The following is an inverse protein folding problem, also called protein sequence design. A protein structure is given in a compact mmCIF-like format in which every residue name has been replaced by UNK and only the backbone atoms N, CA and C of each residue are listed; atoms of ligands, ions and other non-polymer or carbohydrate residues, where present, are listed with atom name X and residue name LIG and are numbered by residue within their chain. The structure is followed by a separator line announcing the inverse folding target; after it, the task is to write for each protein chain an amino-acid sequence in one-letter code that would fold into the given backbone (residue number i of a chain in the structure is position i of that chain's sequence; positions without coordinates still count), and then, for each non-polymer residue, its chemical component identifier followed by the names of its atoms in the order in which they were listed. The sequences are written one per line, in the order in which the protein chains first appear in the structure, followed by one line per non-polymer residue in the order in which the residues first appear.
data_IF_685125236083
#
_entry.id   IF_685125236083
#
_cell.length_a   1.000
_cell.length_b   1.000
_cell.length_c   1.000
_cell.angle_alpha   90.00
_cell.angle_beta   90.00
_cell.angle_gamma   90.00
#
_symmetry.space_group_name_H-M   'P 1'
#
loop_
_entity.id
_entity.type
_entity.pdbx_description
1 polymer ?
#
# COMPACT_ATOMS: atom_id res chain seq x y z
N UNK A 1 -24.65 -2.13 -2.26
CA UNK A 1 -23.30 -2.09 -2.21
C UNK A 1 -22.31 -2.07 -1.04
N UNK A 2 -21.32 -3.62 -0.99
CA UNK A 2 -20.02 -3.09 0.23
C UNK A 2 -19.24 -2.09 0.07
N UNK A 3 -18.83 -1.02 0.47
CA UNK A 3 -17.24 -0.32 -0.23
C UNK A 3 -16.28 -1.31 0.64
N UNK A 4 -15.44 -1.01 -0.32
CA UNK A 4 -14.32 -2.02 -0.25
C UNK A 4 -13.10 -0.80 0.24
N UNK A 5 -12.15 -1.20 0.77
CA UNK A 5 -11.02 -0.56 1.44
C UNK A 5 -10.13 -1.01 1.21
N UNK A 6 -8.52 -0.94 -0.08
CA UNK A 6 -7.72 -1.45 -0.39
C UNK A 6 -6.63 -0.92 1.13
N UNK A 7 -5.94 -1.93 1.65
CA UNK A 7 -5.01 -1.60 3.14
C UNK A 7 -3.72 -1.85 2.31
N UNK A 8 -2.65 -0.83 2.49
CA UNK A 8 -1.50 -0.81 1.62
C UNK A 8 -0.51 -0.96 2.48
N UNK A 9 0.52 -1.95 2.85
CA UNK A 9 1.50 -2.24 4.07
C UNK A 9 2.70 -3.34 3.64
N UNK A 10 3.41 -2.90 4.59
CA UNK A 10 5.08 -3.79 4.62
C UNK A 10 4.62 -4.72 5.46
N UNK A 11 3.77 -5.67 5.25
CA UNK A 11 3.95 -7.28 6.07
C UNK A 11 4.71 -7.22 6.32
N UNK A 12 5.75 -7.62 6.66
CA UNK A 12 6.60 -8.09 7.32
C UNK A 12 7.01 -7.60 8.39
N UNK A 13 6.92 -6.24 8.97
CA UNK A 13 7.03 -5.28 9.48
C UNK A 13 5.63 -5.05 10.78
N UNK A 14 4.72 -4.74 9.22
CA UNK A 14 3.40 -3.70 10.19
C UNK A 14 1.88 -5.25 9.54
N UNK A 15 2.10 -6.26 9.66
CA UNK A 15 1.49 -7.19 9.83
C UNK A 15 0.53 -7.14 10.60
N UNK A 16 0.76 -7.34 11.68
CA UNK A 16 0.13 -7.10 13.23
C UNK A 16 -1.16 -5.92 12.93
N UNK A 17 -0.50 -4.83 13.03
CA UNK A 17 -0.67 -3.13 12.73
C UNK A 17 -1.90 -3.65 11.78
N UNK A 18 -1.80 -3.75 10.59
CA UNK A 18 -2.26 -4.24 8.77
C UNK A 18 -3.55 -4.88 9.84
N UNK A 19 -3.31 -5.37 10.06
CA UNK A 19 -4.32 -7.11 10.66
C UNK A 19 -5.66 -6.08 12.02
N UNK A 20 -4.70 -5.23 12.66
CA UNK A 20 -5.62 -4.47 13.55
C UNK A 20 -6.78 -3.02 12.78
N UNK A 21 -5.89 -3.06 11.82
CA UNK A 21 -7.03 -2.09 11.04
C UNK A 21 -7.78 -2.47 10.04
N UNK A 22 -7.53 -3.93 9.64
CA UNK A 22 -8.59 -4.24 8.43
C UNK A 22 -9.96 -4.96 9.48
N UNK A 23 -9.59 -5.22 10.50
CA UNK A 23 -10.68 -5.69 11.14
C UNK A 23 -11.77 -4.88 11.89
N UNK A 24 -10.82 -3.62 12.18
CA UNK A 24 -11.25 -2.03 12.21
C UNK A 24 -12.70 -1.63 11.06
N UNK A 25 -11.67 -1.65 9.98
CA UNK A 25 -12.56 -1.46 9.04
C UNK A 25 -13.65 -2.12 8.44
N UNK A 26 -13.26 -3.60 8.89
CA UNK A 26 -14.74 -4.83 8.56
C UNK A 26 -16.00 -4.52 9.65
N UNK A 27 -15.47 -3.90 10.75
CA UNK A 27 -16.33 -3.90 12.10
C UNK A 27 -17.06 -2.85 11.90
N UNK A 28 -16.56 -1.54 10.70
CA UNK A 28 -17.25 -0.69 10.30
C UNK A 28 -18.40 -1.06 8.77
N UNK A 29 -18.85 -2.30 8.66
CA UNK A 29 -19.77 -2.67 7.51
C UNK A 29 -18.76 -2.15 5.93
N UNK A 30 -17.06 -2.64 5.80
CA UNK A 30 -16.79 -2.47 4.68
C UNK A 30 -15.84 -3.65 4.38
N UNK A 31 -16.02 -4.21 3.29
CA UNK A 31 -14.65 -5.04 2.33
C UNK A 31 -13.24 -4.55 2.61
N UNK A 32 -12.19 -5.47 2.88
CA UNK A 32 -10.76 -5.11 2.79
C UNK A 32 -10.26 -5.96 2.01
N UNK A 33 -9.67 -5.68 0.98
CA UNK A 33 -8.42 -6.11 0.06
C UNK A 33 -7.24 -5.66 0.57
N UNK A 34 -5.89 -6.59 0.99
CA UNK A 34 -4.70 -6.40 1.39
C UNK A 34 -3.66 -6.53 0.43
N UNK A 35 -2.62 -5.49 0.35
CA UNK A 35 -2.30 -5.55 -0.50
C UNK A 35 -0.19 -5.43 0.05
N UNK A 36 0.25 -6.49 0.27
CA UNK A 36 1.71 -6.09 0.74
C UNK A 36 2.47 -6.00 -0.42
N UNK A 37 3.07 -4.27 0.15
CA UNK A 37 4.09 -4.03 -0.42
C UNK A 37 5.58 -4.46 0.12
N UNK A 38 5.93 -4.91 1.05
CA UNK A 38 7.02 -5.56 1.70
C UNK A 38 8.14 -6.15 0.53
N UNK A 39 9.14 -6.21 1.27
CA UNK A 39 9.95 -6.53 0.06
C UNK A 39 11.14 -7.43 0.55
N UNK A 40 11.44 -7.73 1.49
CA UNK A 40 12.47 -8.60 2.21
C UNK A 40 12.38 -9.68 2.95
N UNK A 41 11.20 -9.42 3.94
CA UNK A 41 10.30 -10.75 5.17
C UNK A 41 9.07 -11.48 4.50
N UNK A 42 8.85 -12.31 5.69
CA UNK A 42 7.17 -12.53 4.79
C UNK A 42 6.13 -11.99 5.64
N UNK A 43 5.26 -11.86 4.73
CA UNK A 43 3.74 -11.41 5.97
C UNK A 43 3.97 -12.10 7.21
N UNK A 44 3.62 -11.24 8.13
CA UNK A 44 3.58 -11.81 9.55
C UNK A 44 1.72 -11.56 10.10
N UNK A 45 1.25 -12.67 10.79
CA UNK A 45 -0.22 -11.98 11.28
C UNK A 45 -1.13 -12.02 10.75
N UNK A 46 -0.73 -12.10 9.04
CA UNK A 46 -2.02 -11.54 8.26
C UNK A 46 -1.51 -11.82 6.64
N UNK A 47 -2.49 -12.26 6.02
CA UNK A 47 -2.54 -12.77 5.14
C UNK A 47 -3.06 -11.75 3.97
N UNK A 48 -2.38 -12.14 2.78
CA UNK A 48 -2.45 -10.59 1.73
C UNK A 48 -3.61 -11.41 0.61
N UNK A 49 -4.19 -10.37 -0.03
CA UNK A 49 -5.23 -10.51 -1.37
C UNK A 49 -4.15 -9.99 -2.81
N UNK A 50 -3.22 -9.67 -2.35
CA UNK A 50 -2.19 -8.92 -3.13
C UNK A 50 -0.57 -9.32 -2.53
N UNK A 51 -0.20 -10.60 -2.66
CA UNK A 51 1.25 -11.09 -2.13
C UNK A 51 2.31 -9.98 -2.73
N UNK A 52 3.29 -9.67 -2.46
CA UNK A 52 4.77 -8.86 -2.55
C UNK A 52 4.90 -9.62 -3.63
N UNK A 53 4.94 -10.52 -4.11
CA UNK A 53 5.41 -11.39 -5.29
C UNK A 53 4.36 -10.93 -6.71
N UNK A 54 3.17 -10.85 -6.12
CA UNK A 54 2.20 -10.71 -7.31
C UNK A 54 2.56 -8.98 -7.39
N UNK A 55 2.82 -8.30 -6.54
CA UNK A 55 3.17 -6.64 -6.87
C UNK A 55 4.51 -6.49 -7.46
N UNK A 56 4.91 -7.46 -7.48
CA UNK A 56 6.53 -7.56 -8.06
C UNK A 56 6.11 -8.12 -9.64
N UNK A 57 5.43 -8.66 -9.80
CA UNK A 57 5.18 -9.23 -11.31
C UNK A 57 4.30 -8.07 -11.58
N UNK A 58 3.07 -7.20 -11.19
CA UNK A 58 2.09 -6.03 -11.51
C UNK A 58 3.50 -4.81 -12.18
N UNK A 59 4.76 -4.93 -11.59
CA UNK A 59 5.76 -4.10 -11.99
C UNK A 59 6.64 -4.29 -13.23
N UNK A 60 6.24 -5.99 -13.77
CA UNK A 60 7.48 -6.46 -14.45
C UNK A 60 8.52 -7.20 -14.50
N UNK A 61 8.69 -7.18 -12.87
CA UNK A 61 9.79 -7.78 -12.00
C UNK A 61 9.45 -9.15 -11.56
N UNK A 62 10.37 -9.62 -10.91
CA UNK A 62 10.12 -10.63 -10.09
C UNK A 62 10.69 -10.27 -7.92
N UNK A 63 10.16 -10.82 -7.10
CA UNK A 63 10.81 -10.41 -6.04
C UNK A 63 11.75 -10.76 -5.45
N UNK A 64 12.24 -11.72 -6.22
CA UNK A 64 13.82 -11.99 -6.29
C UNK A 64 14.72 -11.06 -6.66
N UNK A 65 14.58 -10.86 -8.13
CA UNK A 65 15.15 -9.73 -8.91
C UNK A 65 15.03 -8.07 -8.05
N UNK A 66 14.17 -7.98 -7.45
CA UNK A 66 14.26 -7.07 -6.56
C UNK A 66 14.88 -6.92 -5.28
N UNK A 67 15.17 -7.96 -4.74
CA UNK A 67 15.91 -8.62 -3.39
C UNK A 67 17.89 -8.54 -4.23
N UNK A 68 18.06 -8.24 -5.39
CA UNK A 68 19.01 -8.26 -5.86
C UNK A 68 19.11 -7.19 -6.57
N UNK A 69 18.40 -6.36 -6.46
CA UNK A 69 18.34 -4.65 -7.58
C UNK A 69 19.65 -3.90 -7.21
N UNK A 70 20.75 -4.89 -6.07
CA UNK A 70 21.91 -3.78 -6.03
C UNK A 70 21.76 -2.77 -5.19
N UNK A 71 21.04 -2.28 -4.91
CA UNK A 71 20.79 -1.16 -3.41
C UNK A 71 18.42 -0.83 -3.52
N UNK A 72 18.55 -0.54 -2.16
CA UNK A 72 17.30 -0.72 -1.75
C UNK A 72 16.07 0.46 -2.27
N UNK A 73 16.94 1.36 -3.16
CA UNK A 73 16.12 2.66 -3.57
C UNK A 73 15.71 1.83 -4.74
N UNK A 74 16.36 1.44 -5.31
CA UNK A 74 16.10 0.29 -7.13
C UNK A 74 14.48 -0.40 -6.39
N UNK A 75 14.61 -1.28 -5.70
CA UNK A 75 14.09 -2.13 -5.38
C UNK A 75 12.14 -1.52 -4.85
N UNK A 76 12.66 -0.33 -3.98
CA UNK A 76 12.02 0.57 -3.70
C UNK A 76 10.60 1.33 -4.92
N UNK A 77 11.78 1.63 -6.04
CA UNK A 77 11.13 2.00 -7.32
C UNK A 77 10.22 0.96 -8.06
N UNK A 78 10.77 -0.20 -8.38
CA UNK A 78 10.13 -1.01 -9.00
C UNK A 78 8.50 -1.56 -8.07
N UNK A 79 9.05 -1.94 -6.84
CA UNK A 79 7.72 -1.71 -5.96
C UNK A 79 6.76 -1.47 -6.41
N UNK A 80 6.76 0.06 -6.04
CA UNK A 80 6.19 1.41 -6.60
C UNK A 80 5.08 1.27 -7.58
N UNK A 81 5.85 0.59 -8.69
CA UNK A 81 5.25 0.38 -9.90
C UNK A 81 3.93 -0.53 -9.69
N UNK A 82 4.61 -1.76 -9.23
CA UNK A 82 3.57 -2.45 -8.91
C UNK A 82 2.61 -2.48 -7.88
N UNK A 83 2.49 -1.51 -6.91
CA UNK A 83 1.69 -0.76 -6.26
C UNK A 83 0.91 0.08 -6.65
N UNK A 84 0.98 0.67 -7.34
CA UNK A 84 0.41 1.69 -8.42
C UNK A 84 -0.12 1.04 -9.30
N UNK A 85 0.16 0.09 -10.23
CA UNK A 85 -0.56 -0.67 -11.23
C UNK A 85 -1.86 -1.15 -10.83
N UNK A 86 -1.86 -1.94 -9.62
CA UNK A 86 -2.59 -2.98 -8.70
C UNK A 86 -3.69 -1.95 -8.70
N UNK A 87 -3.29 -0.66 -7.73
CA UNK A 87 -4.51 0.38 -7.61
C UNK A 87 -5.16 0.65 -8.20
N UNK A 88 -4.90 1.44 -9.53
CA UNK A 88 -5.21 2.20 -10.41
C UNK A 88 -6.10 0.72 -11.07
N UNK A 89 -5.41 -0.34 -11.23
CA UNK A 89 -6.56 -1.56 -11.81
C UNK A 89 -7.60 -1.52 -11.34
N UNK A 90 -7.79 -1.93 -9.78
CA UNK A 90 -8.82 -1.85 -9.06
C UNK A 90 -10.13 -0.86 -9.06
N UNK A 91 -9.37 0.50 -8.63
CA UNK A 91 -10.15 1.46 -8.64
C UNK A 91 -10.54 1.75 -9.92
N UNK A 92 -10.17 1.44 -11.28
CA UNK A 92 -10.58 1.87 -12.49
C UNK A 92 -11.73 1.00 -13.16
N UNK A 93 -11.43 -0.52 -12.15
CA UNK A 93 -12.72 -1.36 -12.61
C UNK A 93 -13.87 -1.52 -11.44
N UNK A 94 -13.93 -0.22 -10.36
CA UNK A 94 -14.71 0.00 -9.21
C UNK A 94 -15.01 -1.11 -8.35
N UNK A 95 -13.98 -1.97 -8.10
CA UNK A 95 -13.72 -3.00 -7.06
C UNK A 95 -13.03 -2.37 -5.75
N UNK A 96 -12.51 -1.06 -5.74
CA UNK A 96 -12.26 -0.49 -4.15
C UNK A 96 -12.85 1.08 -4.51
N UNK A 97 -13.44 1.58 -2.93
CA UNK A 97 -14.13 2.77 -2.84
C UNK A 97 -13.18 3.30 -1.81
N UNK A 98 -11.96 3.27 -1.52
CA UNK A 98 -11.09 4.16 -0.65
C UNK A 98 -9.85 3.47 -0.58
N UNK A 99 -8.56 4.07 -0.13
CA UNK A 99 -7.41 3.13 0.42
C UNK A 99 -6.89 3.81 1.15
N UNK A 100 -6.38 2.61 2.64
CA UNK A 100 -5.87 2.94 3.74
C UNK A 100 -4.34 2.06 4.19
N UNK A 101 -3.27 2.81 4.33
CA UNK A 101 -1.90 2.63 4.73
C UNK A 101 -1.59 3.10 6.23
N UNK A 102 -0.77 2.41 6.83
CA UNK A 102 -0.46 2.72 7.78
C UNK A 102 1.06 2.28 7.96
N UNK A 103 1.95 3.22 8.62
CA UNK A 103 3.52 2.22 8.83
C UNK A 103 4.75 3.49 8.57
N UNK A 104 5.83 3.07 8.87
CA UNK A 104 6.98 4.30 8.67
C UNK A 104 7.04 4.68 7.33
N UNK A 105 8.28 5.21 6.93
CA UNK A 105 8.88 6.29 5.87
C UNK A 105 8.55 5.17 4.91
N UNK A 106 9.28 3.83 4.39
CA UNK A 106 9.06 3.37 3.34
C UNK A 106 7.82 3.18 2.83
N UNK A 107 7.30 2.13 3.70
CA UNK A 107 5.57 1.86 3.69
C UNK A 107 4.77 2.76 3.34
N UNK A 108 4.98 3.95 4.07
CA UNK A 108 3.83 5.17 3.48
C UNK A 108 4.04 5.15 2.36
N UNK A 109 5.80 5.97 1.90
CA UNK A 109 6.07 6.33 0.59
C UNK A 109 5.15 5.31 -0.75
N UNK A 110 5.25 4.65 -1.00
CA UNK A 110 5.09 3.08 -1.95
C UNK A 110 3.37 3.56 -1.22
N UNK A 111 2.49 3.50 -0.53
CA UNK A 111 1.10 3.74 -0.09
C UNK A 111 0.69 5.26 -1.20
N UNK A 112 1.83 6.31 -0.29
CA UNK A 112 1.54 7.12 -0.98
C UNK A 112 1.00 7.74 -2.68
N UNK A 113 2.37 6.87 -3.00
CA UNK A 113 2.71 6.43 -4.43
C UNK A 113 1.24 6.40 -5.11
N UNK A 114 0.91 5.20 -4.49
CA UNK A 114 -0.97 4.49 -4.80
C UNK A 114 -2.05 5.42 -4.87
N UNK A 115 -2.13 5.93 -3.74
CA UNK A 115 -2.80 6.81 -3.45
C UNK A 115 -3.10 8.25 -4.51
N UNK A 116 -1.70 8.93 -4.89
CA UNK A 116 -1.77 10.02 -5.59
C UNK A 116 -2.19 9.67 -6.86
N UNK A 117 -2.51 8.75 -7.39
CA UNK A 117 -2.51 7.96 -8.71
C UNK A 117 -4.10 7.89 -8.60
N UNK A 118 -4.78 7.39 -8.26
CA UNK A 118 -5.92 7.54 -7.56
C UNK A 118 -7.07 8.93 -7.61
N UNK A 119 -8.11 8.83 -8.17
CA UNK A 119 -8.90 10.05 -8.71
C UNK A 119 -9.12 10.98 -6.92
N UNK A 120 -9.17 12.78 -7.65
CA UNK A 120 -9.86 13.43 -6.52
C UNK A 120 -11.37 13.18 -6.02
N UNK A 121 -11.00 13.24 -4.62
CA UNK A 121 -12.52 12.72 -4.38
C UNK A 121 -12.61 11.31 -3.07
N UNK A 122 -11.54 10.79 -4.20
CA UNK A 122 -11.14 8.91 -3.91
C UNK A 122 -10.72 9.17 -2.09
N UNK A 123 -11.60 8.26 -1.09
CA UNK A 123 -11.05 8.37 0.15
C UNK A 123 -9.63 7.73 0.20
N UNK A 124 -8.39 8.74 1.35
CA UNK A 124 -7.57 8.23 1.20
C UNK A 124 -7.15 8.26 2.92
N UNK A 125 -6.44 7.22 3.16
CA UNK A 125 -5.84 7.50 4.68
C UNK A 125 -4.31 7.19 5.04
N UNK A 126 -3.78 8.20 5.16
CA UNK A 126 -2.51 7.63 5.93
C UNK A 126 -2.14 7.84 7.06
N UNK A 127 -1.74 6.58 8.16
CA UNK A 127 -1.48 6.73 9.21
C UNK A 127 0.06 6.36 9.83
N UNK A 128 1.13 7.63 10.05
CA UNK A 128 2.41 7.38 10.33
C UNK A 128 2.61 8.61 11.21
N UNK A 129 3.94 8.02 11.74
CA UNK A 129 4.54 8.70 12.72
C UNK A 129 5.62 10.20 11.96
N UNK A 130 5.06 10.00 10.60
CA UNK A 130 6.12 11.29 9.53
C UNK A 130 5.22 12.24 10.02
N UNK A 131 3.82 12.08 9.86
CA UNK A 131 2.71 13.09 9.88
C UNK A 131 2.73 13.90 11.34
N UNK A 132 3.61 13.61 12.16
CA UNK A 132 3.58 14.23 13.71
C UNK A 132 3.99 15.86 13.64
N UNK A 133 4.21 15.99 12.76
CA UNK A 133 4.42 17.86 12.07
C UNK A 133 6.00 18.03 12.18
N UNK A 134 7.08 17.37 12.51
CA UNK A 134 8.27 17.83 12.52
C UNK A 134 9.00 17.44 10.95
N UNK A 135 7.91 16.91 10.20
CA UNK A 135 8.78 16.71 8.89
C UNK A 135 7.62 17.22 7.74
N UNK A 136 8.62 17.60 6.35
CA UNK A 136 7.54 17.62 5.14
C UNK A 136 6.76 16.76 4.85
N UNK A 137 5.52 17.15 4.35
CA UNK A 137 4.61 16.66 4.25
C UNK A 137 4.44 15.61 2.11
N UNK A 138 5.24 17.16 1.36
CA UNK A 138 5.24 17.10 0.21
C UNK A 138 5.55 16.20 -0.54
N UNK A 139 6.12 14.70 0.34
CA UNK A 139 6.44 13.71 -0.85
C UNK A 139 5.48 13.03 -0.59
N UNK A 140 4.06 13.02 0.18
CA UNK A 140 3.04 11.87 0.45
C UNK A 140 1.75 12.48 -0.01
N UNK A 141 1.84 14.30 -0.41
CA UNK A 141 0.67 14.60 -0.61
C UNK A 141 0.81 15.44 -2.41
N UNK A 142 -0.01 15.11 -3.06
CA UNK A 142 -0.14 15.54 -4.32
C UNK A 142 -1.23 16.51 -4.51
N UNK A 143 -1.88 16.87 -5.74
CA UNK A 143 -2.54 17.72 -6.39
C UNK A 143 -3.80 17.58 -6.43
N UNK A 144 -4.10 16.01 -5.91
CA UNK A 144 -5.83 15.30 -6.08
C UNK A 144 -5.75 14.94 -4.37
N UNK A 145 -5.60 15.56 -3.80
CA UNK A 145 -5.57 14.87 -2.51
C UNK A 145 -6.24 16.07 -1.29
#
# INVERSE_FOLDING_TARGET
MTPTVLLIGTLDTKGPETAYLRDRVRAYGCDVLVLDSGILGEAVGITADFTREAVAEAAGSHIEALRNAGTRGKAVEEMLKGVRSIALDLGAQGKIHGAASLGGAEGVILAAAAMKSLPVGFPKLIVSPLASGFRKFGPFIGSKD
#
